data_IF_357988426256
#
_entry.id   IF_357988426256
#
_cell.length_a   1.000
_cell.length_b   1.000
_cell.length_c   1.000
_cell.angle_alpha   90.00
_cell.angle_beta   90.00
_cell.angle_gamma   90.00
#
_symmetry.space_group_name_H-M   'P 1'
#
loop_
_entity.id
_entity.type
_entity.pdbx_description
1 polymer ?
#
# COMPACT_ATOMS: atom_id res chain seq x y z
N UNK A 1 -18.21 9.85 10.28
CA UNK A 1 -17.48 7.99 10.29
C UNK A 1 -16.07 8.05 10.33
N UNK A 2 -15.25 8.33 9.31
CA UNK A 2 -13.80 8.58 9.71
C UNK A 2 -13.54 8.92 10.95
N UNK A 3 -13.78 10.04 11.43
CA UNK A 3 -13.22 10.51 12.32
C UNK A 3 -13.60 9.30 13.90
N UNK A 4 -14.79 8.89 13.52
CA UNK A 4 -15.18 7.76 14.87
C UNK A 4 -14.54 6.76 15.18
N UNK A 5 -14.25 6.05 13.39
CA UNK A 5 -13.11 5.24 12.72
C UNK A 5 -11.97 5.08 13.43
N UNK A 6 -11.01 6.09 13.18
CA UNK A 6 -9.39 6.53 13.63
C UNK A 6 -9.65 6.93 14.69
N UNK A 7 -10.29 7.35 15.38
CA UNK A 7 -10.41 7.08 16.95
C UNK A 7 -10.25 6.04 17.80
N UNK A 8 -10.99 4.79 17.17
CA UNK A 8 -10.89 3.50 17.80
C UNK A 8 -9.65 2.92 17.45
N UNK A 9 -8.77 3.03 16.43
CA UNK A 9 -8.05 2.80 15.95
C UNK A 9 -6.34 3.49 15.12
N UNK A 10 -6.67 4.23 16.70
CA UNK A 10 -5.50 5.58 16.21
C UNK A 10 -3.78 4.76 15.90
N UNK A 11 -4.15 3.32 16.32
CA UNK A 11 -2.68 2.72 15.59
C UNK A 11 -2.57 2.09 14.07
N UNK A 12 -3.57 2.10 13.53
CA UNK A 12 -3.57 2.13 12.14
C UNK A 12 -3.59 3.54 10.98
N UNK A 13 -4.68 4.31 11.73
CA UNK A 13 -4.74 5.30 10.87
C UNK A 13 -5.15 6.73 11.92
N UNK A 14 -4.33 7.59 11.51
CA UNK A 14 -4.81 8.81 11.79
C UNK A 14 -5.27 9.86 11.25
N UNK A 15 -6.41 10.59 11.94
CA UNK A 15 -7.19 11.62 10.81
C UNK A 15 -7.05 12.97 11.34
N UNK A 16 -6.71 13.71 10.41
CA UNK A 16 -6.62 15.55 10.85
C UNK A 16 -7.86 16.27 9.79
N UNK A 17 -8.80 16.43 10.73
CA UNK A 17 -9.66 17.24 9.96
C UNK A 17 -10.02 18.65 9.69
N UNK A 18 -9.09 19.16 9.94
CA UNK A 18 -8.64 20.39 9.24
C UNK A 18 -7.97 20.75 8.06
N UNK A 19 -6.99 19.91 7.77
CA UNK A 19 -6.21 19.23 6.84
C UNK A 19 -7.08 18.66 5.51
N UNK A 20 -8.09 17.65 6.16
CA UNK A 20 -8.78 16.53 5.84
C UNK A 20 -7.58 15.44 5.21
N UNK A 21 -6.41 15.27 6.11
CA UNK A 21 -5.94 14.00 5.38
C UNK A 21 -5.87 12.68 6.51
N UNK A 22 -5.36 12.05 5.83
CA UNK A 22 -5.29 10.35 6.81
C UNK A 22 -3.77 10.17 6.47
N UNK A 23 -3.07 10.16 7.68
CA UNK A 23 -1.66 9.11 7.97
C UNK A 23 -1.69 7.90 8.03
N UNK A 24 -1.35 7.40 7.21
CA UNK A 24 -1.49 6.08 7.33
C UNK A 24 0.01 5.80 8.60
N UNK A 25 -0.22 5.00 9.55
CA UNK A 25 0.93 5.15 10.69
C UNK A 25 1.28 3.92 10.55
N UNK A 26 1.60 2.87 9.42
CA UNK A 26 2.55 1.94 9.35
C UNK A 26 3.67 2.57 8.66
N UNK A 27 3.28 3.27 7.59
CA UNK A 27 4.27 4.06 6.72
C UNK A 27 4.79 5.95 7.03
N UNK A 28 3.95 6.00 8.00
CA UNK A 28 4.13 7.79 8.11
C UNK A 28 3.60 8.42 6.88
N UNK A 29 3.30 8.06 6.05
CA UNK A 29 2.59 8.31 4.59
C UNK A 29 1.21 9.11 4.67
N UNK A 30 0.86 10.86 4.23
CA UNK A 30 -0.57 10.79 4.11
C UNK A 30 -1.12 11.17 2.53
N UNK A 31 -2.28 10.79 3.10
CA UNK A 31 -3.21 11.37 1.77
C UNK A 31 -3.80 12.03 2.16
N UNK A 32 -4.23 13.08 1.02
CA UNK A 32 -5.78 13.93 1.22
C UNK A 32 -7.21 13.15 0.68
N UNK A 33 -7.74 13.49 1.90
CA UNK A 33 -9.18 13.03 1.36
C UNK A 33 -10.38 13.86 0.89
N UNK A 34 -10.14 13.66 -0.32
CA UNK A 34 -11.73 14.72 -1.28
C UNK A 34 -12.81 14.08 -0.64
N UNK A 35 -13.75 14.98 0.10
CA UNK A 35 -14.59 14.93 0.94
C UNK A 35 -15.68 14.79 -0.01
N UNK A 36 -15.68 15.60 -1.01
CA UNK A 36 -16.35 16.11 -2.04
C UNK A 36 -16.89 15.07 -2.90
N UNK A 37 -15.89 14.19 -3.43
CA UNK A 37 -15.74 12.89 -4.03
C UNK A 37 -16.36 11.95 -3.41
N UNK A 38 -16.81 11.73 -2.14
CA UNK A 38 -17.25 10.82 -0.99
C UNK A 38 -18.25 10.58 -1.68
N UNK A 39 -19.17 9.41 -2.47
CA UNK A 39 -20.50 9.09 -2.39
C UNK A 39 -20.56 8.21 -1.09
N UNK A 40 -20.12 7.52 -0.74
CA UNK A 40 -20.82 6.97 0.48
C UNK A 40 -19.63 6.20 1.28
N UNK A 41 -20.01 5.60 2.66
CA UNK A 41 -18.97 5.01 3.85
C UNK A 41 -19.94 4.24 4.12
N UNK A 42 -19.00 2.80 4.24
CA UNK A 42 -19.58 1.39 4.56
C UNK A 42 -18.79 0.66 5.33
N UNK A 43 -19.02 0.29 6.75
CA UNK A 43 -18.48 -0.67 7.49
C UNK A 43 -18.70 -1.86 6.89
N UNK A 44 -17.76 -2.45 6.96
CA UNK A 44 -18.00 -4.14 7.03
C UNK A 44 -16.77 -4.84 7.69
N UNK A 45 -16.87 -6.11 7.57
CA UNK A 45 -16.20 -6.80 8.28
C UNK A 45 -15.77 -7.87 7.97
N UNK A 46 -14.22 -8.15 8.03
CA UNK A 46 -13.04 -9.18 7.28
C UNK A 46 -13.62 -10.43 7.32
N UNK A 47 -14.10 -11.68 6.70
CA UNK A 47 -14.57 -12.95 6.83
C UNK A 47 -14.01 -13.59 7.21
N UNK A 48 -12.45 -13.72 7.73
CA UNK A 48 -11.81 -14.73 7.97
C UNK A 48 -11.32 -13.89 9.12
N UNK A 49 -10.92 -12.79 9.78
CA UNK A 49 -10.50 -12.15 10.64
C UNK A 49 -11.52 -11.79 11.92
N UNK A 50 -12.95 -11.48 11.64
CA UNK A 50 -13.83 -10.69 12.21
C UNK A 50 -13.78 -9.53 12.71
N UNK A 51 -12.53 -8.99 11.68
CA UNK A 51 -12.19 -7.27 12.38
C UNK A 51 -13.23 -6.52 11.62
N UNK A 52 -13.44 -4.58 11.99
CA UNK A 52 -14.38 -4.32 11.24
C UNK A 52 -13.22 -3.54 10.47
N UNK A 53 -13.72 -2.81 9.00
CA UNK A 53 -12.41 -1.75 8.46
C UNK A 53 -14.05 -1.01 8.06
N UNK A 54 -13.66 0.30 7.51
CA UNK A 54 -14.19 1.15 7.24
C UNK A 54 -14.23 1.67 5.37
N UNK A 55 -14.72 1.50 4.49
CA UNK A 55 -14.82 1.94 2.50
C UNK A 55 -15.72 3.11 2.88
N UNK A 56 -14.56 3.88 1.37
CA UNK A 56 -14.89 5.06 1.50
C UNK A 56 -14.89 4.69 -0.16
N UNK A 57 -15.93 5.21 -0.54
CA UNK A 57 -16.40 4.84 -2.12
C UNK A 57 -16.73 6.37 -2.51
N UNK A 58 -15.82 6.75 -3.81
CA UNK A 58 -15.53 7.52 -4.41
C UNK A 58 -16.41 7.71 -6.03
N UNK A 59 -16.81 8.75 -6.23
CA UNK A 59 -18.43 9.30 -7.38
C UNK A 59 -17.51 8.42 -8.37
N UNK A 60 -16.52 8.49 -8.57
CA UNK A 60 -15.49 7.90 -9.82
C UNK A 60 -15.55 6.34 -9.86
N UNK A 61 -16.01 5.98 -8.73
CA UNK A 61 -15.96 3.95 -8.88
C UNK A 61 -15.01 3.42 -7.78
N UNK A 62 -13.73 4.57 -7.76
CA UNK A 62 -12.43 4.37 -6.77
C UNK A 62 -13.12 3.61 -4.88
N UNK A 63 -12.36 3.46 -4.33
CA UNK A 63 -12.24 3.11 -3.32
C UNK A 63 -11.23 3.07 -2.44
N UNK A 64 -10.98 3.74 -1.23
CA UNK A 64 -10.43 2.88 0.25
C UNK A 64 -10.84 2.56 1.15
N UNK A 65 -9.85 1.49 1.86
CA UNK A 65 -10.24 0.86 3.26
C UNK A 65 -9.71 1.55 4.35
N UNK A 66 -9.59 1.73 5.31
CA UNK A 66 -9.23 1.91 6.69
C UNK A 66 -9.22 0.64 7.26
N UNK A 67 -8.33 0.12 7.30
CA UNK A 67 -8.41 -1.27 7.75
C UNK A 67 -7.24 -1.30 9.26
N UNK A 68 -7.41 -2.54 10.34
CA UNK A 68 -6.59 -2.34 11.56
C UNK A 68 -6.08 -3.91 11.33
N UNK A 69 -4.96 -4.19 11.45
CA UNK A 69 -3.39 -3.48 11.19
C UNK A 69 -2.78 -2.86 10.15
N UNK A 70 -4.00 -2.79 9.01
CA UNK A 70 -3.20 -2.35 7.46
C UNK A 70 -2.59 -1.00 7.66
N UNK A 71 -3.51 0.13 8.13
CA UNK A 71 -3.47 1.33 7.73
C UNK A 71 -4.63 2.04 6.89
N UNK A 72 -4.27 2.48 5.73
CA UNK A 72 -4.90 2.52 4.08
C UNK A 72 -4.82 1.84 3.09
N UNK A 73 -5.58 1.20 2.91
CA UNK A 73 -5.94 0.01 1.97
C UNK A 73 -6.41 0.05 0.76
N UNK A 74 -6.32 -0.07 -0.37
CA UNK A 74 -6.57 0.38 -1.48
C UNK A 74 -6.11 -1.00 -2.92
N UNK A 75 -7.03 -0.46 -3.99
CA UNK A 75 -6.65 -1.78 -5.27
C UNK A 75 -5.23 -1.22 -5.57
N UNK A 76 -4.12 -1.94 -6.07
CA UNK A 76 -2.69 -2.22 -6.53
C UNK A 76 -3.52 -1.38 -7.89
N UNK A 77 -2.69 -1.06 -8.95
CA UNK A 77 -2.33 -0.51 -10.16
C UNK A 77 -1.23 -1.21 -10.99
N UNK A 78 -1.56 -1.96 -12.08
CA UNK A 78 -0.52 -3.00 -12.76
C UNK A 78 0.01 -1.73 -13.85
N UNK A 79 -0.30 -0.78 -13.60
CA UNK A 79 0.26 0.85 -14.82
C UNK A 79 1.38 0.18 -15.44
N UNK A 80 2.85 0.10 -14.29
CA UNK A 80 4.11 0.26 -14.43
C UNK A 80 4.77 -1.35 -14.39
N UNK A 81 3.97 -2.07 -13.43
CA UNK A 81 4.29 -3.42 -13.17
C UNK A 81 4.00 -4.54 -14.37
N UNK A 82 3.00 -4.09 -15.09
CA UNK A 82 1.90 -5.26 -16.35
C UNK A 82 1.56 -5.79 -14.89
N UNK A 83 0.49 -6.88 -16.03
CA UNK A 83 -0.04 -8.50 -14.82
C UNK A 83 0.99 -8.82 -14.40
N UNK A 84 0.75 -8.91 -13.08
CA UNK A 84 1.81 -9.73 -12.22
C UNK A 84 0.68 -10.66 -11.63
N UNK A 85 1.62 -11.97 -11.20
CA UNK A 85 0.82 -13.03 -10.80
C UNK A 85 0.83 -13.22 -9.29
N UNK A 86 -0.52 -13.84 -8.98
CA UNK A 86 -0.82 -13.91 -7.37
C UNK A 86 -0.28 -11.98 -6.81
N UNK A 87 -1.08 -10.83 -7.60
CA UNK A 87 -1.57 -9.95 -6.97
C UNK A 87 -2.40 -9.72 -6.30
N UNK A 88 -2.40 -9.92 -4.64
CA UNK A 88 -3.52 -8.90 -4.01
C UNK A 88 -5.03 -8.20 -4.40
N UNK A 89 -5.94 -8.66 -4.38
CA UNK A 89 -6.81 -7.30 -5.15
C UNK A 89 -6.75 -6.01 -4.18
N UNK A 90 -6.45 -5.98 -3.14
CA UNK A 90 -6.35 -5.17 -2.19
C UNK A 90 -4.76 -5.23 -1.32
N UNK A 91 -4.17 -4.23 -1.10
CA UNK A 91 -3.04 -4.00 -0.56
C UNK A 91 -2.78 -2.54 0.04
N UNK A 92 -1.88 -2.60 1.07
CA UNK A 92 -1.38 -1.59 1.91
C UNK A 92 -0.12 -1.01 1.59
N UNK A 93 0.31 0.42 2.61
CA UNK A 93 1.93 -0.03 2.64
C UNK A 93 2.57 -0.31 3.29
N UNK A 94 1.82 -1.47 4.71
CA UNK A 94 2.32 -2.50 5.33
C UNK A 94 2.36 -3.33 4.44
N UNK A 95 1.91 -3.98 3.87
CA UNK A 95 2.29 -4.91 3.00
C UNK A 95 3.27 -4.60 1.88
N UNK A 96 3.46 -3.44 1.54
CA UNK A 96 5.04 -3.27 0.77
C UNK A 96 5.80 -3.18 1.68
N UNK A 97 5.80 -2.57 2.59
CA UNK A 97 7.40 -2.51 4.04
C UNK A 97 7.42 -4.23 3.66
N UNK A 98 6.76 -4.98 4.69
CA UNK A 98 7.03 -6.68 4.82
C UNK A 98 7.27 -7.03 3.35
N UNK A 99 6.82 -6.95 2.54
CA UNK A 99 7.50 -7.12 0.81
C UNK A 99 8.93 -6.83 0.57
N UNK A 100 8.70 -5.39 0.85
CA UNK A 100 10.34 -4.82 0.43
C UNK A 100 11.50 -5.29 1.29
N UNK A 101 11.20 -5.36 2.88
CA UNK A 101 11.87 -6.15 3.61
C UNK A 101 12.59 -7.58 3.25
N UNK A 102 11.49 -8.23 2.42
CA UNK A 102 12.28 -9.91 1.92
C UNK A 102 12.91 -9.45 0.71
N UNK A 103 12.57 -8.69 -0.17
CA UNK A 103 13.22 -8.25 -1.37
C UNK A 103 14.84 -7.76 -1.02
N UNK A 104 14.62 -6.60 0.40
CA UNK A 104 16.42 -6.49 0.59
C UNK A 104 17.06 -7.49 1.11
N UNK A 105 16.23 -8.46 2.23
CA UNK A 105 17.41 -9.92 2.84
C UNK A 105 17.82 -10.41 1.29
N UNK A 106 17.04 -10.66 0.29
CA UNK A 106 17.97 -11.47 -0.94
C UNK A 106 18.89 -10.66 -1.55
N UNK A 107 18.82 -9.60 -1.40
CA UNK A 107 19.67 -8.44 -2.24
C UNK A 107 20.78 -8.50 -0.83
N UNK A 108 20.82 -7.61 -0.22
CA UNK A 108 21.60 -7.13 0.68
C UNK A 108 22.13 -7.80 1.39
N UNK A 109 21.45 -9.38 2.28
CA UNK A 109 21.49 -10.54 3.31
C UNK A 109 22.69 -11.53 2.21
N UNK A 110 22.45 -11.47 1.44
CA UNK A 110 22.84 -12.84 0.32
C UNK A 110 23.72 -11.90 -0.78
N UNK A 111 25.00 -11.21 -1.14
CA UNK A 111 25.10 -10.49 -1.43
C UNK A 111 25.95 -11.36 -2.87
N UNK A 112 26.14 -12.25 -2.24
CA UNK A 112 27.50 -13.25 -3.08
C UNK A 112 26.17 -14.31 -4.15
N UNK A 113 25.05 -14.49 -3.54
CA UNK A 113 23.89 -15.19 -4.34
C UNK A 113 23.35 -14.40 -5.01
N UNK A 114 22.64 -15.45 -6.56
CA UNK A 114 21.48 -14.43 -7.55
C UNK A 114 20.43 -14.48 -6.74
N UNK A 115 19.59 -13.54 -6.66
CA UNK A 115 18.27 -13.06 -6.37
C UNK A 115 17.37 -14.73 -7.32
N UNK A 116 16.73 -15.15 -6.34
CA UNK A 116 15.88 -15.67 -7.18
C UNK A 116 14.88 -15.19 -8.03
N UNK A 117 14.12 -16.06 -8.66
CA UNK A 117 12.92 -15.34 -9.30
C UNK A 117 11.76 -15.02 -8.49
N UNK A 118 11.58 -15.42 -7.59
CA UNK A 118 10.42 -14.80 -6.36
C UNK A 118 10.87 -13.29 -5.61
N UNK A 119 11.85 -13.10 -5.86
CA UNK A 119 12.60 -11.45 -5.49
C UNK A 119 12.08 -11.09 -6.79
N UNK A 120 12.25 -10.92 -7.47
CA UNK A 120 11.58 -10.06 -8.99
C UNK A 120 10.17 -10.72 -9.30
N UNK A 121 9.13 -11.38 -8.69
CA UNK A 121 8.06 -11.45 -8.54
C UNK A 121 7.46 -10.10 -7.61
N UNK A 122 7.97 -10.37 -6.17
CA UNK A 122 7.80 -9.59 -4.95
C UNK A 122 8.19 -8.05 -5.25
N UNK A 123 9.30 -7.58 -6.07
CA UNK A 123 9.33 -6.58 -6.29
C UNK A 123 8.35 -5.95 -7.15
N UNK A 124 7.94 -6.80 -8.36
CA UNK A 124 6.90 -6.70 -9.40
C UNK A 124 5.20 -6.33 -8.88
N UNK A 125 5.01 -7.02 -7.40
CA UNK A 125 4.17 -6.70 -6.42
C UNK A 125 4.39 -5.04 -5.78
N UNK A 126 5.95 -4.98 -5.15
CA UNK A 126 5.71 -3.97 -4.69
C UNK A 126 5.46 -2.36 -5.42
N UNK A 127 5.74 -2.77 -6.99
CA UNK A 127 5.88 -1.22 -7.97
C UNK A 127 4.19 -1.70 -8.13
N UNK A 128 3.43 -2.55 -8.11
CA UNK A 128 2.01 -2.47 -8.43
C UNK A 128 1.19 -1.92 -7.41
N UNK A 129 1.71 -2.03 -6.05
CA UNK A 129 1.41 -1.16 -4.58
C UNK A 129 2.11 -0.16 -4.75
N UNK A 130 2.86 0.50 -5.23
CA UNK A 130 3.12 1.99 -4.84
C UNK A 130 2.38 2.73 -5.86
N UNK A 131 2.68 2.38 -7.36
CA UNK A 131 0.98 2.70 -8.06
C UNK A 131 -0.47 2.68 -7.66
N UNK A 132 -0.79 1.96 -6.86
CA UNK A 132 -2.12 2.06 -6.40
C UNK A 132 -2.15 3.26 -4.90
N UNK A 133 -0.78 3.06 -4.49
CA UNK A 133 -0.97 4.09 -3.22
C UNK A 133 -0.60 5.67 -3.87
N UNK A 134 -0.07 5.85 -5.16
CA UNK A 134 -0.03 7.02 -6.05
C UNK A 134 -1.02 7.41 -6.38
N UNK A 135 -2.40 6.27 -7.00
CA UNK A 135 -3.31 6.45 -7.53
C UNK A 135 -4.24 6.93 -6.65
N UNK A 136 -4.38 6.74 -5.42
CA UNK A 136 -5.04 7.13 -4.03
C UNK A 136 -4.46 8.57 -3.75
N UNK A 137 -3.85 8.94 -3.88
CA UNK A 137 -3.19 10.30 -3.41
C UNK A 137 -1.98 10.44 -2.59
N UNK A 138 -1.19 9.06 -2.24
CA UNK A 138 -0.58 9.19 -1.04
C UNK A 138 1.35 9.64 -2.25
N UNK A 139 1.98 10.43 -1.25
CA UNK A 139 3.32 10.87 -1.53
C UNK A 139 4.66 10.22 -1.63
N UNK A 140 4.93 8.82 -2.42
CA UNK A 140 5.50 7.76 -2.79
C UNK A 140 6.39 7.89 -2.81
N UNK A 141 7.23 8.97 -3.87
CA UNK A 141 8.37 9.50 -4.95
C UNK A 141 9.58 9.09 -4.03
N UNK A 142 10.04 8.76 -2.68
CA UNK A 142 10.71 8.28 -2.08
C UNK A 142 10.85 6.86 -1.81
N UNK A 143 9.91 6.12 -1.98
CA UNK A 143 9.55 4.57 -2.12
C UNK A 143 9.94 4.05 -3.49
N UNK A 144 9.72 4.86 -4.27
CA UNK A 144 9.92 4.44 -6.05
C UNK A 144 11.12 4.28 -5.97
N UNK A 145 12.28 5.61 -5.22
CA UNK A 145 13.39 5.35 -5.42
C UNK A 145 14.08 4.56 -4.59
N UNK A 146 13.70 4.27 -3.57
CA UNK A 146 14.25 2.60 -3.17
C UNK A 146 14.53 1.34 -4.04
N UNK A 147 12.78 1.44 -4.43
CA UNK A 147 12.55 0.56 -5.33
C UNK A 147 13.44 0.01 -6.21
N UNK A 148 13.64 1.06 -7.54
CA UNK A 148 14.43 1.48 -8.39
C UNK A 148 15.74 1.29 -8.03
N UNK A 149 16.56 1.52 -7.10
CA UNK A 149 17.62 0.93 -6.20
C UNK A 149 17.88 -0.44 -6.25
N UNK A 150 16.92 -1.47 -5.37
CA UNK A 150 16.69 -2.71 -5.78
C UNK A 150 16.64 -3.48 -7.24
N UNK A 151 16.08 -2.93 -8.03
CA UNK A 151 15.52 -3.20 -9.49
C UNK A 151 16.97 -2.81 -10.05
N UNK A 152 17.35 -2.35 -10.20
CA UNK A 152 19.18 -2.14 -10.72
C UNK A 152 19.87 -3.09 -10.21
N UNK A 153 20.11 -3.47 -8.64
CA UNK A 153 20.57 -4.49 -8.23
C UNK A 153 20.25 -5.75 -8.60
N UNK A 154 18.91 -6.12 -9.10
CA UNK A 154 18.87 -7.68 -9.41
C UNK A 154 19.34 -7.38 -10.66
N UNK A 155 18.85 -6.48 -11.70
CA UNK A 155 19.44 -6.78 -13.57
C UNK A 155 20.82 -6.63 -13.28
N UNK A 156 21.59 -6.20 -12.02
CA UNK A 156 23.25 -6.07 -12.49
C UNK A 156 23.50 -7.62 -12.14
N UNK A 157 22.92 -8.34 -11.22
CA UNK A 157 23.52 -9.62 -10.58
C UNK A 157 22.61 -10.31 -11.66
N UNK A 158 21.55 -10.18 -12.26
CA UNK A 158 21.15 -11.41 -13.46
C UNK A 158 21.26 -11.16 -15.03
N UNK A 159 21.84 -10.20 -15.39
CA UNK A 159 22.09 -9.51 -16.86
C UNK A 159 23.37 -9.79 -16.92
#
# INVERSE_FOLDING_TARGET
MVRLWANRHPHAVLYDEEASTLLDVASGKTTIVRWREIAAFEEKTHPETNDAYLVLLFENGSQIALVDPGGVAFTPSTENSGPVPGLPPVVCLKDFFTLKGRVDHYLYDHPDEPPPRECLDMLMICIATLDGARVVGFDVGDLERELEKSLNEIEKRTG
#
